data_IF_707685242737
#
_entry.id   IF_707685242737
#
_cell.length_a   1.000
_cell.length_b   1.000
_cell.length_c   1.000
_cell.angle_alpha   90.00
_cell.angle_beta   90.00
_cell.angle_gamma   90.00
#
_symmetry.space_group_name_H-M   'P 1'
#
loop_
_entity.id
_entity.type
_entity.pdbx_description
1 polymer ?
#
# COMPACT_ATOMS: atom_id res chain seq x y z
N UNK A 1 20.45 30.32 -2.43
CA UNK A 1 21.21 31.41 -2.59
C UNK A 1 22.72 30.76 -2.74
N UNK A 2 23.88 31.08 -3.94
CA UNK A 2 24.73 30.26 -4.36
C UNK A 2 26.00 31.10 -4.63
N UNK A 3 26.88 31.23 -4.31
CA UNK A 3 28.14 31.54 -4.68
C UNK A 3 29.39 30.33 -5.00
N UNK A 4 29.37 30.39 -6.35
CA UNK A 4 30.46 29.35 -7.08
C UNK A 4 31.43 29.16 -6.29
N UNK A 5 31.65 28.09 -6.17
CA UNK A 5 33.33 27.16 -4.99
C UNK A 5 33.30 27.92 -3.66
N UNK A 6 32.10 28.92 -3.55
CA UNK A 6 32.67 29.08 -2.65
C UNK A 6 31.39 28.96 -1.05
N UNK A 7 30.01 29.20 -1.63
CA UNK A 7 29.17 29.14 0.01
C UNK A 7 27.66 28.73 -0.88
N UNK A 8 26.83 27.60 -0.86
CA UNK A 8 24.97 27.84 -0.71
C UNK A 8 24.61 27.62 0.66
N UNK A 9 23.56 28.64 0.11
CA UNK A 9 21.93 28.72 1.24
C UNK A 9 20.97 27.84 0.07
N UNK A 10 20.08 26.87 1.10
CA UNK A 10 18.56 26.64 0.23
C UNK A 10 17.82 26.39 1.31
N UNK A 11 16.56 26.48 1.15
CA UNK A 11 15.46 26.45 2.09
C UNK A 11 14.23 26.25 1.13
N UNK A 12 13.79 25.16 1.45
CA UNK A 12 12.03 24.72 0.87
C UNK A 12 11.47 24.77 2.16
N UNK A 13 9.92 24.22 1.13
CA UNK A 13 8.91 23.74 1.91
C UNK A 13 8.62 22.69 0.99
N UNK A 14 8.10 21.24 1.10
CA UNK A 14 7.00 20.28 1.05
C UNK A 14 5.73 20.55 1.52
N UNK A 15 4.55 20.54 1.39
CA UNK A 15 2.99 19.97 1.60
C UNK A 15 2.62 19.00 0.77
N UNK A 16 2.06 18.41 1.56
CA UNK A 16 1.37 16.89 1.76
C UNK A 16 -0.33 17.35 0.95
N UNK A 17 -1.00 16.44 -0.03
CA UNK A 17 -2.76 17.00 0.29
C UNK A 17 -2.57 15.07 -0.15
N UNK A 18 -3.30 14.40 0.06
CA UNK A 18 -3.69 13.06 0.17
C UNK A 18 -5.12 13.17 -1.19
N UNK A 19 -5.96 14.15 -1.08
CA UNK A 19 -6.82 14.31 -2.10
C UNK A 19 -7.76 13.58 -1.89
N UNK A 20 -8.40 12.92 -2.46
CA UNK A 20 -9.34 11.59 -2.88
C UNK A 20 -8.37 10.11 -3.02
N UNK A 21 -7.54 10.45 -2.22
CA UNK A 21 -6.76 9.02 -1.93
C UNK A 21 -7.33 7.87 -0.74
N UNK A 22 -7.63 7.02 -1.18
CA UNK A 22 -8.06 5.78 -0.36
C UNK A 22 -7.29 4.36 -0.71
N UNK A 23 -7.67 3.65 0.43
CA UNK A 23 -6.88 1.98 0.85
C UNK A 23 -7.44 1.46 -0.30
N UNK A 24 -6.66 1.10 -1.34
CA UNK A 24 -7.97 -0.16 -2.22
C UNK A 24 -8.47 -1.62 -1.88
N UNK A 25 -7.40 -2.10 -1.10
CA UNK A 25 -7.18 -3.56 -0.53
C UNK A 25 -8.21 -3.16 0.71
N UNK A 26 -8.45 -2.39 1.42
CA UNK A 26 -9.35 -2.46 2.59
C UNK A 26 -10.38 -1.75 1.99
N UNK A 27 -10.60 -1.09 1.16
CA UNK A 27 -11.90 -0.63 0.44
C UNK A 27 -12.56 -2.24 0.01
N UNK A 28 -11.80 -2.97 -0.50
CA UNK A 28 -12.36 -4.35 -1.76
C UNK A 28 -13.02 -5.20 -0.05
N UNK A 29 -12.24 -5.19 0.96
CA UNK A 29 -12.48 -6.18 1.83
C UNK A 29 -13.71 -5.64 2.27
N UNK A 30 -14.07 -4.18 2.72
CA UNK A 30 -15.40 -3.47 3.38
C UNK A 30 -16.34 -3.45 2.63
N UNK A 31 -15.86 -3.74 1.11
CA UNK A 31 -17.20 -3.81 0.33
C UNK A 31 -18.01 -5.60 0.46
N UNK A 32 -16.99 -6.34 0.53
CA UNK A 32 -17.41 -7.50 0.45
C UNK A 32 -18.23 -7.99 2.10
N UNK A 33 -17.63 -7.23 3.20
CA UNK A 33 -18.55 -7.54 4.56
C UNK A 33 -19.21 -6.65 4.34
N UNK A 34 -19.33 -5.44 3.62
CA UNK A 34 -20.79 -4.90 3.44
C UNK A 34 -21.99 -5.51 2.28
N UNK A 35 -21.32 -6.59 1.78
CA UNK A 35 -22.09 -7.56 0.69
C UNK A 35 -22.55 -8.95 1.29
N UNK A 36 -23.63 -8.78 0.71
CA UNK A 36 -24.46 -10.64 0.89
C UNK A 36 -23.41 -11.22 0.94
N UNK A 37 -23.44 -11.99 2.17
CA UNK A 37 -22.50 -13.23 2.57
C UNK A 37 -22.86 -14.43 1.55
N UNK A 38 -21.61 -15.25 1.23
CA UNK A 38 -21.99 -16.84 0.42
C UNK A 38 -23.20 -17.66 1.87
N UNK A 39 -23.19 -17.46 2.65
CA UNK A 39 -24.13 -18.31 3.40
C UNK A 39 -25.75 -18.29 3.36
N UNK A 40 -25.84 -16.78 3.26
CA UNK A 40 -26.90 -16.53 2.54
C UNK A 40 -27.29 -16.29 1.31
N UNK A 41 -26.66 -15.77 0.31
CA UNK A 41 -26.54 -16.12 -1.38
C UNK A 41 -26.46 -17.75 -1.82
N UNK A 42 -25.73 -18.18 -1.21
CA UNK A 42 -25.92 -19.97 -1.76
C UNK A 42 -27.74 -20.13 -1.74
N UNK A 43 -28.18 -20.40 -0.44
CA UNK A 43 -29.26 -20.93 0.12
C UNK A 43 -30.63 -20.32 -1.29
N UNK A 44 -30.40 -18.99 -0.98
CA UNK A 44 -31.45 -18.30 -2.30
C UNK A 44 -31.41 -18.57 -3.66
N UNK A 45 -29.93 -18.83 -4.34
CA UNK A 45 -29.51 -19.61 -6.02
C UNK A 45 -30.38 -20.98 -5.43
N UNK A 46 -29.60 -21.84 -4.58
CA UNK A 46 -30.08 -22.88 -4.68
C UNK A 46 -32.05 -23.24 -4.87
N UNK A 47 -32.14 -22.67 -4.07
CA UNK A 47 -33.99 -22.30 -3.73
C UNK A 47 -34.37 -22.28 -5.04
N UNK A 48 -34.14 -21.12 -5.28
CA UNK A 48 -34.28 -20.49 -6.73
C UNK A 48 -34.60 -21.99 -8.04
N UNK A 49 -33.38 -22.27 -7.97
CA UNK A 49 -33.26 -23.78 -8.94
C UNK A 49 -34.47 -24.55 -8.59
N UNK A 50 -34.52 -25.10 -7.41
CA UNK A 50 -35.13 -26.13 -7.13
C UNK A 50 -36.96 -25.86 -7.49
N UNK A 51 -37.19 -24.17 -7.30
CA UNK A 51 -38.89 -24.26 -7.22
C UNK A 51 -39.14 -23.85 -8.56
N UNK A 52 -38.16 -23.12 -9.13
CA UNK A 52 -38.33 -22.88 -10.68
C UNK A 52 -38.14 -23.35 -11.77
N UNK A 53 -36.90 -24.00 -11.70
CA UNK A 53 -35.73 -24.23 -12.43
C UNK A 53 -36.30 -26.12 -12.83
N UNK A 54 -35.68 -26.49 -11.60
CA UNK A 54 -35.87 -27.92 -11.45
C UNK A 54 -36.73 -28.51 -12.34
N UNK A 55 -38.22 -27.94 -12.00
CA UNK A 55 -39.64 -28.65 -12.46
C UNK A 55 -39.99 -28.00 -13.73
N UNK A 56 -39.83 -26.77 -14.16
CA UNK A 56 -39.80 -26.86 -15.75
C UNK A 56 -38.91 -27.55 -16.30
N UNK A 57 -37.58 -27.71 -16.11
CA UNK A 57 -36.53 -28.68 -17.11
C UNK A 57 -36.70 -30.24 -16.96
N UNK A 58 -37.72 -30.67 -15.93
CA UNK A 58 -38.02 -31.77 -15.88
C UNK A 58 -39.76 -31.91 -17.02
N UNK A 59 -40.46 -31.02 -16.91
CA UNK A 59 -41.24 -30.52 -18.07
C UNK A 59 -41.16 -30.85 -19.90
N UNK A 60 -39.63 -30.19 -19.90
CA UNK A 60 -39.01 -30.11 -21.09
C UNK A 60 -38.05 -31.43 -21.89
N UNK A 61 -37.97 -32.48 -20.21
CA UNK A 61 -37.34 -33.78 -20.62
C UNK A 61 -36.27 -34.12 -20.25
N UNK A 62 -35.87 -32.88 -18.78
CA UNK A 62 -34.58 -33.52 -18.16
C UNK A 62 -35.15 -35.43 -17.47
N UNK A 63 -34.14 -35.53 -17.61
CA UNK A 63 -33.76 -37.04 -17.09
C UNK A 63 -34.42 -37.21 -15.36
N UNK A 64 -34.55 -37.78 -15.03
CA UNK A 64 -34.91 -38.10 -13.59
C UNK A 64 -34.15 -38.95 -13.04
N UNK A 65 -33.81 -39.39 -11.72
CA UNK A 65 -32.66 -40.70 -11.21
C UNK A 65 -33.80 -41.10 -10.77
N UNK A 66 -34.11 -42.69 -11.11
CA UNK A 66 -35.02 -43.62 -11.36
C UNK A 66 -34.20 -44.75 -10.13
N UNK A 67 -34.79 -45.27 -8.94
CA UNK A 67 -34.86 -46.13 -8.02
C UNK A 67 -34.66 -47.68 -9.13
N UNK A 68 -34.00 -48.06 -9.32
CA UNK A 68 -34.72 -49.46 -9.18
C UNK A 68 -34.08 -50.95 -8.72
N UNK A 69 -35.34 -51.46 -8.13
CA UNK A 69 -34.66 -53.20 -6.88
C UNK A 69 -33.91 -54.02 -8.08
N UNK A 70 -32.90 -54.42 -7.84
CA UNK A 70 -32.11 -55.59 -8.21
C UNK A 70 -32.59 -56.58 -7.41
N UNK A 71 -33.19 -57.88 -8.13
CA UNK A 71 -33.53 -58.50 -7.74
C UNK A 71 -32.88 -60.12 -7.49
N UNK A 72 -31.58 -59.51 -7.93
CA UNK A 72 -29.85 -60.40 -8.17
C UNK A 72 -29.54 -59.81 -6.53
N UNK A 73 -29.05 -59.31 -6.55
CA UNK A 73 -28.43 -58.40 -5.00
C UNK A 73 -28.90 -57.81 -4.35
N UNK A 74 -30.83 -58.12 -4.58
CA UNK A 74 -31.61 -57.41 -3.32
C UNK A 74 -31.01 -55.67 -2.79
N UNK A 75 -30.66 -55.40 -3.52
CA UNK A 75 -30.13 -54.04 -3.35
C UNK A 75 -31.29 -52.64 -4.74
N UNK A 76 -31.14 -51.68 -3.76
CA UNK A 76 -31.90 -50.53 -4.61
C UNK A 76 -30.67 -49.54 -5.24
N UNK A 77 -31.05 -49.91 -6.66
CA UNK A 77 -29.73 -49.26 -7.13
C UNK A 77 -30.48 -47.93 -7.90
N UNK A 78 -29.73 -46.81 -8.13
CA UNK A 78 -29.96 -45.11 -8.92
C UNK A 78 -29.35 -45.49 -10.11
N UNK A 79 -30.42 -45.40 -10.94
CA UNK A 79 -30.06 -45.27 -12.19
C UNK A 79 -30.31 -43.79 -13.04
N UNK A 80 -29.24 -43.26 -14.11
CA UNK A 80 -29.71 -41.79 -14.31
C UNK A 80 -29.12 -41.66 -15.69
N UNK A 81 -29.92 -41.37 -16.81
CA UNK A 81 -29.44 -41.48 -18.17
C UNK A 81 -28.85 -40.20 -18.06
N UNK A 82 -27.51 -40.53 -18.05
CA UNK A 82 -26.37 -39.40 -18.23
C UNK A 82 -26.17 -38.85 -20.42
N UNK A 83 -26.64 -39.99 -20.76
CA UNK A 83 -26.84 -39.36 -22.28
C UNK A 83 -27.89 -38.58 -22.85
N UNK A 84 -29.63 -38.86 -21.98
CA UNK A 84 -29.97 -38.42 -22.55
C UNK A 84 -30.12 -36.57 -21.83
N UNK A 85 -29.25 -36.51 -20.68
CA UNK A 85 -29.14 -35.19 -20.01
C UNK A 85 -28.60 -34.61 -20.80
N UNK A 86 -26.93 -34.96 -21.18
CA UNK A 86 -25.99 -34.31 -22.44
C UNK A 86 -26.77 -33.53 -23.35
N UNK A 87 -27.38 -34.35 -23.76
CA UNK A 87 -28.40 -34.26 -25.21
C UNK A 87 -29.48 -32.99 -24.52
N UNK A 88 -29.81 -33.09 -23.41
CA UNK A 88 -30.55 -31.85 -22.82
C UNK A 88 -30.01 -30.95 -22.84
N UNK A 89 -28.67 -30.90 -22.21
CA UNK A 89 -27.44 -29.33 -22.42
C UNK A 89 -27.21 -28.86 -23.09
N UNK A 90 -27.21 -29.88 -24.12
CA UNK A 90 -26.85 -29.20 -25.60
C UNK A 90 -28.26 -27.86 -26.27
N UNK A 91 -28.95 -29.17 -26.02
CA UNK A 91 -30.47 -28.64 -26.74
C UNK A 91 -31.40 -27.45 -26.05
N UNK A 92 -31.11 -26.73 -24.98
CA UNK A 92 -31.23 -25.78 -23.79
C UNK A 92 -30.12 -25.07 -23.43
N UNK A 93 -29.11 -24.92 -23.94
CA UNK A 93 -27.62 -24.18 -23.68
C UNK A 93 -28.38 -23.23 -23.25
N UNK A 94 -29.22 -21.79 -24.25
CA UNK A 94 -29.57 -20.19 -24.08
C UNK A 94 -30.55 -20.80 -22.70
N UNK A 95 -30.98 -21.47 -23.00
CA UNK A 95 -32.37 -21.55 -21.55
C UNK A 95 -31.62 -21.63 -20.45
N UNK A 96 -30.58 -22.64 -20.34
CA UNK A 96 -29.84 -22.80 -18.75
C UNK A 96 -29.07 -21.63 -18.79
N UNK A 97 -28.12 -20.57 -19.51
CA UNK A 97 -27.66 -19.38 -19.47
C UNK A 97 -28.89 -18.41 -18.92
N UNK A 98 -30.05 -18.44 -19.63
CA UNK A 98 -30.76 -17.67 -18.96
C UNK A 98 -31.21 -18.11 -17.45
N UNK A 99 -31.64 -19.21 -17.30
CA UNK A 99 -32.32 -19.52 -15.71
C UNK A 99 -31.12 -19.54 -14.44
N UNK A 100 -29.60 -19.71 -15.28
CA UNK A 100 -29.23 -19.09 -14.11
C UNK A 100 -28.80 -17.63 -13.88
N UNK A 101 -28.83 -17.04 -14.92
CA UNK A 101 -28.77 -15.55 -14.48
C UNK A 101 -29.91 -15.13 -13.84
N UNK A 102 -31.36 -15.66 -14.28
CA UNK A 102 -32.20 -15.38 -13.42
C UNK A 102 -32.38 -15.92 -11.83
N UNK A 103 -31.52 -16.91 -11.44
CA UNK A 103 -31.19 -17.59 -9.77
C UNK A 103 -30.00 -16.51 -9.58
N UNK A 104 -29.51 -16.03 -10.17
CA UNK A 104 -28.63 -15.14 -9.88
C UNK A 104 -29.01 -13.91 -9.74
N UNK A 105 -29.76 -13.33 -10.20
CA UNK A 105 -30.47 -11.96 -9.94
C UNK A 105 -31.23 -12.22 -8.76
N UNK A 106 -31.77 -13.09 -8.32
CA UNK A 106 -32.80 -13.84 -7.37
C UNK A 106 -32.04 -13.58 -6.32
N UNK A 107 -30.69 -14.26 -6.65
CA UNK A 107 -30.22 -14.63 -5.26
C UNK A 107 -29.09 -13.48 -4.70
N UNK A 108 -28.87 -12.51 -5.70
CA UNK A 108 -28.71 -10.90 -5.48
C UNK A 108 -29.69 -10.33 -4.94
N UNK A 109 -30.72 -10.15 -5.33
CA UNK A 109 -31.94 -8.91 -4.84
C UNK A 109 -32.24 -9.95 -3.95
N UNK A 110 -33.21 -10.74 -3.54
CA UNK A 110 -33.97 -11.52 -2.35
C UNK A 110 -33.94 -11.13 -1.24
N UNK A 111 -33.09 -10.37 -0.76
CA UNK A 111 -33.02 -10.02 0.50
C UNK A 111 -32.15 -8.18 0.33
N UNK A 112 -33.40 -7.17 0.35
CA UNK A 112 -33.09 -5.77 0.19
C UNK A 112 -32.11 -5.36 1.58
N UNK A 113 -32.48 -6.18 2.63
CA UNK A 113 -31.42 -5.28 3.86
C UNK A 113 -29.77 -5.71 3.67
N UNK A 114 -29.24 -6.71 2.95
CA UNK A 114 -28.18 -6.67 2.68
C UNK A 114 -27.80 -7.34 0.66
N UNK A 115 -28.17 -6.38 0.20
CA UNK A 115 -28.20 -6.86 -1.23
C UNK A 115 -26.29 -7.20 -1.35
N UNK A 116 -26.30 -8.20 -2.71
CA UNK A 116 -25.19 -8.37 -3.15
C UNK A 116 -24.45 -7.63 -3.74
N UNK A 117 -23.42 -7.12 -3.70
CA UNK A 117 -22.82 -5.92 -4.40
C UNK A 117 -22.03 -5.71 -6.00
N UNK A 118 -23.02 -5.70 -6.58
CA UNK A 118 -22.36 -6.18 -7.61
C UNK A 118 -21.88 -4.76 -8.52
N UNK A 119 -20.76 -4.77 -8.99
CA UNK A 119 -19.80 -3.59 -9.33
C UNK A 119 -20.57 -3.43 -10.77
N UNK A 120 -20.86 -1.40 -10.85
CA UNK A 120 -21.34 -1.16 -11.62
C UNK A 120 -23.08 -0.75 -10.85
N UNK A 121 -22.96 -1.43 -10.08
CA UNK A 121 -25.04 -1.03 -9.93
C UNK A 121 -24.60 0.27 -8.66
N UNK A 122 -25.83 1.23 -8.80
CA UNK A 122 -26.07 2.26 -7.65
C UNK A 122 -25.78 1.43 -5.80
N UNK A 123 -26.20 0.17 -5.72
CA UNK A 123 -25.76 0.44 -4.70
C UNK A 123 -24.01 -0.11 -4.14
N UNK A 124 -23.44 -0.61 -5.32
CA UNK A 124 -22.39 -0.94 -5.13
C UNK A 124 -21.79 0.38 -5.30
N UNK A 125 -22.11 1.40 -6.19
CA UNK A 125 -21.32 3.06 -5.91
C UNK A 125 -21.78 3.89 -4.93
N UNK A 126 -22.90 3.57 -4.14
CA UNK A 126 -23.37 4.23 -3.08
C UNK A 126 -22.20 3.47 -2.03
N UNK A 127 -22.17 2.16 -1.41
CA UNK A 127 -21.49 1.86 -0.65
C UNK A 127 -20.04 2.22 -0.95
N UNK A 128 -19.56 1.77 -2.01
CA UNK A 128 -18.15 2.57 -2.69
C UNK A 128 -17.51 4.12 -2.19
N UNK A 129 -18.61 4.96 -2.44
CA UNK A 129 -18.28 5.89 -2.53
C UNK A 129 -18.24 6.50 -0.87
N UNK A 130 -19.33 5.69 0.03
CA UNK A 130 -19.18 5.91 1.30
C UNK A 130 -18.05 5.52 2.30
N UNK A 131 -17.63 4.51 1.48
CA UNK A 131 -16.14 4.17 2.38
C UNK A 131 -14.71 4.72 1.89
N UNK A 132 -14.72 5.24 0.36
CA UNK A 132 -13.87 6.37 0.47
C UNK A 132 -14.11 7.52 1.08
N UNK A 133 -14.84 8.12 0.83
CA UNK A 133 -14.92 8.92 1.30
C UNK A 133 -15.32 10.03 2.56
N UNK A 134 -15.30 8.11 3.64
CA UNK A 134 -15.60 8.55 5.41
C UNK A 134 -13.34 8.23 5.15
N UNK A 135 -12.92 8.90 6.01
CA UNK A 135 -11.55 9.11 6.72
C UNK A 135 -11.41 7.37 7.03
N UNK A 136 -10.12 6.94 6.65
CA UNK A 136 -9.93 5.78 7.39
C UNK A 136 -9.77 5.74 8.85
N UNK A 137 -10.01 4.69 10.14
CA UNK A 137 -9.71 4.62 11.31
C UNK A 137 -9.17 3.51 11.70
N UNK A 138 -9.36 3.21 13.07
CA UNK A 138 -8.90 2.05 13.91
C UNK A 138 -10.06 1.39 13.15
N UNK A 139 -10.22 -0.24 12.64
CA UNK A 139 -10.87 -1.11 12.47
C UNK A 139 -12.23 -1.24 13.18
N UNK A 140 -13.02 -0.37 13.31
CA UNK A 140 -14.59 -0.22 13.64
C UNK A 140 -15.76 0.12 12.59
N UNK A 141 -16.68 -0.73 13.04
CA UNK A 141 -18.00 -0.61 12.19
C UNK A 141 -17.92 1.01 12.25
N UNK A 142 -18.16 1.52 10.74
CA UNK A 142 -18.12 2.15 10.09
C UNK A 142 -16.87 3.71 9.51
N UNK A 143 -16.02 3.00 10.04
CA UNK A 143 -14.68 3.04 9.37
C UNK A 143 -14.31 3.25 7.46
N UNK A 144 -14.47 4.53 7.07
CA UNK A 144 -13.93 4.23 5.99
C UNK A 144 -12.40 3.99 5.21
N UNK A 145 -12.12 4.08 4.19
CA UNK A 145 -10.74 4.00 3.77
C UNK A 145 -9.98 5.31 3.01
N UNK A 146 -10.75 6.26 2.99
CA UNK A 146 -10.05 7.74 2.76
C UNK A 146 -8.76 8.17 3.49
N UNK A 147 -8.07 8.61 2.83
CA UNK A 147 -6.32 9.52 3.28
C UNK A 147 -6.92 10.65 3.98
N UNK A 148 -5.94 10.74 4.81
CA UNK A 148 -6.42 12.41 4.85
C UNK A 148 -4.94 12.64 5.70
N UNK A 149 -3.87 13.67 4.91
CA UNK A 149 -2.91 13.83 4.78
C UNK A 149 -2.59 15.25 4.28
N UNK A 150 -2.15 16.11 5.38
CA UNK A 150 -1.77 17.94 4.95
C UNK A 150 -0.49 17.60 5.76
N UNK A 151 0.49 16.88 5.68
CA UNK A 151 2.03 17.22 6.33
C UNK A 151 2.37 17.70 5.95
N UNK A 152 3.71 18.33 6.27
CA UNK A 152 4.93 19.83 5.82
C UNK A 152 6.16 19.20 6.33
N UNK A 153 7.12 19.25 5.27
CA UNK A 153 8.13 19.08 5.58
C UNK A 153 8.65 20.70 5.45
N UNK A 154 9.56 21.47 6.77
CA UNK A 154 10.66 22.23 6.48
C UNK A 154 11.54 22.49 6.19
N UNK A 155 12.52 22.39 5.46
CA UNK A 155 14.05 22.38 5.32
C UNK A 155 15.13 23.67 4.80
N UNK A 156 15.75 23.53 5.82
CA UNK A 156 17.17 24.42 5.55
C UNK A 156 18.15 24.18 5.31
N UNK A 157 19.46 24.56 4.41
CA UNK A 157 20.70 24.00 4.49
C UNK A 157 21.55 24.69 4.04
N UNK A 158 22.67 25.03 4.17
CA UNK A 158 23.73 25.86 4.06
C UNK A 158 25.26 25.08 3.92
N UNK A 159 26.54 25.08 3.05
CA UNK A 159 27.79 24.96 3.35
C UNK A 159 28.41 26.29 3.24
N UNK A 160 29.85 26.13 3.15
CA UNK A 160 30.43 27.21 3.22
C UNK A 160 32.27 26.23 2.62
N UNK A 161 32.58 26.78 1.88
CA UNK A 161 33.97 26.49 1.68
C UNK A 161 34.95 27.21 1.77
N UNK A 162 35.88 26.69 2.67
CA UNK A 162 37.13 27.48 3.21
C UNK A 162 38.42 26.94 2.07
N UNK A 163 39.27 27.87 1.97
CA UNK A 163 40.64 27.53 1.37
C UNK A 163 41.77 27.97 2.08
N UNK A 164 42.27 27.62 3.52
CA UNK A 164 43.46 28.04 4.29
C UNK A 164 44.51 27.49 3.56
N UNK A 165 45.99 27.76 3.97
CA UNK A 165 47.20 27.61 3.68
C UNK A 165 47.16 26.23 4.18
N UNK A 166 46.86 25.48 4.96
CA UNK A 166 47.23 24.23 5.81
C UNK A 166 46.92 22.89 4.58
N UNK A 167 44.89 23.13 4.21
CA UNK A 167 44.55 22.19 3.09
C UNK A 167 43.97 23.44 2.15
N UNK A 168 43.94 22.04 0.79
CA UNK A 168 43.51 22.18 -0.83
C UNK A 168 41.78 23.03 -0.12
N UNK A 169 41.28 21.89 0.70
CA UNK A 169 39.64 22.71 0.59
C UNK A 169 39.49 22.43 2.22
N UNK A 170 39.07 22.86 2.81
CA UNK A 170 37.76 22.83 4.33
C UNK A 170 36.34 23.36 3.82
N UNK A 171 35.69 22.36 4.27
CA UNK A 171 34.04 22.90 3.79
C UNK A 171 33.58 22.20 5.22
N UNK A 172 32.66 23.25 6.09
CA UNK A 172 31.37 23.27 6.77
C UNK A 172 30.45 23.59 6.43
N UNK A 173 29.32 22.76 6.99
CA UNK A 173 27.92 22.66 6.54
C UNK A 173 26.99 22.36 7.39
N UNK A 174 25.80 22.53 7.36
CA UNK A 174 24.68 22.39 8.13
C UNK A 174 22.97 22.17 7.39
N UNK A 175 22.34 21.40 8.17
CA UNK A 175 20.92 21.45 7.60
C UNK A 175 19.86 21.24 9.07
N UNK A 176 18.47 21.32 8.90
CA UNK A 176 17.86 21.33 9.90
C UNK A 176 16.78 21.17 9.22
N UNK A 177 15.96 20.11 9.53
CA UNK A 177 14.36 19.95 9.13
C UNK A 177 13.70 19.77 9.75
N UNK A 178 12.27 20.07 9.97
CA UNK A 178 11.38 19.89 10.55
C UNK A 178 10.14 19.43 10.30
N UNK A 179 9.61 18.26 10.37
CA UNK A 179 8.39 17.78 10.25
C UNK A 179 7.08 17.66 11.05
N UNK A 180 6.09 18.23 10.42
CA UNK A 180 4.73 18.59 11.13
C UNK A 180 3.66 17.70 9.92
N UNK A 181 3.68 16.28 10.65
CA UNK A 181 2.55 15.01 9.68
C UNK A 181 1.84 15.89 10.26
N UNK A 182 0.42 15.48 9.54
CA UNK A 182 -1.17 15.95 10.05
C UNK A 182 -1.99 14.87 9.17
N UNK A 183 -2.17 13.60 9.45
CA UNK A 183 -3.17 12.63 8.80
C UNK A 183 -3.88 12.36 9.63
N UNK A 184 -5.00 13.48 10.76
CA UNK A 184 -6.20 12.91 11.40
C UNK A 184 -6.64 11.46 11.98
N UNK A 185 -5.58 10.62 12.35
CA UNK A 185 -5.14 9.56 12.51
C UNK A 185 -5.63 8.29 11.10
N UNK A 186 -5.41 8.57 10.20
CA UNK A 186 -5.21 8.03 8.77
C UNK A 186 -4.15 7.57 8.71
N UNK A 187 -2.91 7.91 9.18
CA UNK A 187 -1.75 7.48 8.75
C UNK A 187 -0.80 7.79 10.16
N UNK A 188 -0.66 8.52 10.81
CA UNK A 188 -0.24 9.24 12.41
C UNK A 188 -0.35 9.15 13.10
N UNK A 189 -0.04 8.45 14.73
CA UNK A 189 -1.09 8.48 16.14
C UNK A 189 -1.45 10.05 16.02
N UNK A 190 -1.92 10.70 15.34
CA UNK A 190 -2.59 11.88 15.17
C UNK A 190 -3.68 12.38 15.97
N UNK A 191 -4.50 11.51 16.26
CA UNK A 191 -5.71 11.79 16.33
C UNK A 191 -6.50 12.51 17.90
N UNK A 192 -7.64 12.85 18.16
CA UNK A 192 -7.62 14.16 19.49
C UNK A 192 -6.66 14.91 19.78
N UNK A 193 -6.37 15.97 18.80
CA UNK A 193 -5.70 17.03 19.08
C UNK A 193 -4.00 16.71 19.12
N UNK A 194 -3.54 15.69 19.31
CA UNK A 194 -2.13 15.83 19.42
C UNK A 194 -1.68 15.93 18.11
N UNK A 195 -0.82 16.89 18.20
CA UNK A 195 0.16 17.50 17.20
C UNK A 195 1.58 16.52 17.14
N UNK A 196 1.49 16.29 16.60
CA UNK A 196 2.96 15.48 16.25
C UNK A 196 3.73 16.38 15.49
N UNK A 197 5.26 17.12 16.15
CA UNK A 197 6.26 17.31 15.26
C UNK A 197 7.67 16.52 15.31
N UNK A 198 8.46 16.48 14.93
CA UNK A 198 9.63 15.86 14.58
C UNK A 198 10.84 16.75 13.65
N UNK A 199 11.87 17.14 15.02
CA UNK A 199 13.25 18.12 13.81
C UNK A 199 14.15 17.47 14.36
N UNK A 200 15.05 17.70 13.37
CA UNK A 200 16.05 17.14 13.21
C UNK A 200 17.45 17.91 12.47
N UNK A 201 18.36 18.29 13.10
CA UNK A 201 19.76 18.99 12.63
C UNK A 201 20.93 17.99 12.41
N UNK A 202 21.39 18.68 11.27
CA UNK A 202 22.96 17.89 11.10
C UNK A 202 24.28 19.35 10.96
N UNK A 203 25.05 18.77 11.74
CA UNK A 203 26.09 19.81 11.24
C UNK A 203 27.53 18.43 10.33
N UNK A 204 28.17 18.89 9.64
CA UNK A 204 29.31 18.88 9.28
C UNK A 204 30.36 19.25 8.89
N UNK A 205 31.38 18.74 9.18
CA UNK A 205 32.95 19.12 8.41
C UNK A 205 33.87 18.43 7.79
N UNK A 206 34.26 19.06 6.46
CA UNK A 206 34.94 18.23 5.96
C UNK A 206 36.71 18.94 5.25
N UNK A 207 37.61 18.12 5.02
CA UNK A 207 38.66 18.47 4.64
C UNK A 207 39.27 17.79 3.23
N UNK A 208 39.91 18.30 2.46
CA UNK A 208 40.69 17.64 1.47
C UNK A 208 42.14 18.07 1.67
N UNK A 209 43.33 17.51 1.39
CA UNK A 209 44.51 17.91 0.97
C UNK A 209 45.27 17.12 0.15
N UNK A 210 46.06 17.24 -0.56
CA UNK A 210 46.76 16.57 -1.77
C UNK A 210 48.40 17.16 -0.81
N UNK A 211 49.43 16.51 -1.14
CA UNK A 211 50.44 16.29 -0.72
C UNK A 211 51.46 15.37 -2.02
N UNK A 212 52.58 15.37 -1.75
CA UNK A 212 53.92 15.04 -2.49
C UNK A 212 53.59 14.84 -3.70
N UNK A 213 53.15 16.60 -4.17
CA UNK A 213 53.36 16.55 -5.65
C UNK A 213 52.09 16.17 -5.92
N UNK A 214 50.56 16.37 -5.54
CA UNK A 214 49.22 15.77 -5.74
C UNK A 214 49.51 14.53 -6.20
N UNK A 215 49.80 13.55 -5.67
CA UNK A 215 50.07 11.83 -5.61
C UNK A 215 48.91 11.66 -5.03
N UNK A 216 49.15 12.22 -3.38
CA UNK A 216 48.36 11.78 -2.69
C UNK A 216 47.15 12.70 -2.43
N UNK A 217 46.24 12.08 -2.32
CA UNK A 217 44.84 12.92 -1.88
C UNK A 217 43.90 12.55 -0.92
N UNK A 218 43.73 12.74 -0.09
CA UNK A 218 43.45 12.42 1.70
C UNK A 218 41.87 13.50 1.50
N UNK A 219 40.48 12.94 1.88
CA UNK A 219 39.22 13.40 2.42
C UNK A 219 39.13 13.03 3.71
N UNK A 220 39.00 13.50 4.47
CA UNK A 220 38.28 13.30 5.56
C UNK A 220 36.86 14.19 6.00
N UNK A 221 35.63 13.57 6.57
CA UNK A 221 34.76 14.02 7.22
C UNK A 221 33.94 13.40 7.81
N UNK A 222 33.67 14.68 9.03
CA UNK A 222 32.83 14.01 10.23
C UNK A 222 31.34 14.84 10.00
N UNK A 223 30.24 14.09 9.80
CA UNK A 223 28.60 14.33 10.17
C UNK A 223 28.39 13.92 11.56
N UNK A 224 28.10 14.87 12.33
CA UNK A 224 27.03 14.40 13.18
C UNK A 224 25.54 15.60 13.34
N UNK A 225 24.58 14.35 13.47
CA UNK A 225 23.24 14.22 13.09
C UNK A 225 22.54 14.16 14.54
N UNK A 226 21.64 15.40 14.89
CA UNK A 226 20.42 14.68 16.16
C UNK A 226 19.38 14.89 15.79
N UNK A 227 18.26 14.19 15.93
CA UNK A 227 16.76 13.93 15.94
C UNK A 227 15.85 14.05 17.26
N UNK A 228 14.71 14.95 17.33
CA UNK A 228 14.06 15.15 18.82
C UNK A 228 14.35 14.14 19.40
N UNK A 229 13.58 12.66 18.92
CA UNK A 229 13.34 11.77 19.64
C UNK A 229 14.62 10.65 20.20
N UNK A 230 15.70 11.22 19.30
CA UNK A 230 17.09 10.35 19.13
C UNK A 230 18.71 10.92 19.88
N UNK A 231 19.48 10.25 20.17
CA UNK A 231 20.67 10.87 20.71
C UNK A 231 21.72 11.00 19.32
N UNK A 232 22.92 11.66 19.80
CA UNK A 232 23.71 12.10 19.03
C UNK A 232 24.46 10.92 18.22
N UNK A 233 24.07 11.01 16.33
CA UNK A 233 24.81 10.07 15.52
C UNK A 233 25.94 10.35 15.11
N UNK A 234 27.44 10.08 15.33
CA UNK A 234 28.52 10.61 14.81
C UNK A 234 28.69 9.57 13.45
N UNK A 235 28.94 10.11 12.00
CA UNK A 235 29.41 9.22 10.75
C UNK A 235 30.29 9.84 10.41
N UNK A 236 31.77 9.12 10.70
CA UNK A 236 33.11 9.33 9.98
C UNK A 236 33.41 8.66 8.81
N UNK A 237 33.75 9.70 7.95
CA UNK A 237 34.55 9.20 6.46
C UNK A 237 35.73 9.55 6.31
N UNK A 238 36.63 8.50 5.73
CA UNK A 238 38.03 9.12 5.40
C UNK A 238 38.02 8.13 3.83
N UNK A 239 38.84 8.85 3.18
CA UNK A 239 39.63 8.48 1.87
C UNK A 239 41.22 8.87 1.83
N UNK A 240 42.12 8.21 1.31
CA UNK A 240 42.95 7.94 0.77
C UNK A 240 43.37 7.85 -0.60
N UNK A 241 43.50 8.13 -1.68
CA UNK A 241 44.02 8.19 -2.85
C UNK A 241 45.26 8.67 -3.10
N UNK A 242 46.36 7.39 -3.81
CA UNK A 242 47.18 7.64 -4.16
C UNK A 242 47.55 7.01 -5.72
N UNK A 243 47.93 8.20 -6.58
CA UNK A 243 47.75 8.25 -8.01
C UNK A 243 49.33 8.58 -8.48
N UNK A 244 50.41 7.34 -8.59
CA UNK A 244 51.57 7.64 -8.99
C UNK A 244 51.91 8.25 -10.54
N UNK A 245 50.79 8.07 -11.15
CA UNK A 245 50.94 8.30 -12.80
C UNK A 245 49.44 9.04 -13.08
N UNK A 246 49.39 9.17 -13.90
CA UNK A 246 47.93 9.84 -15.04
C UNK A 246 47.17 8.11 -14.87
N UNK A 247 47.36 7.46 -15.38
CA UNK A 247 46.61 6.58 -15.05
C UNK A 247 46.38 5.44 -14.22
N UNK A 248 47.03 5.12 -13.14
CA UNK A 248 46.89 4.17 -11.82
C UNK A 248 46.66 4.85 -10.76
N UNK A 249 45.67 4.45 -10.26
CA UNK A 249 45.57 4.89 -8.53
C UNK A 249 44.98 3.32 -7.64
N UNK A 250 45.41 4.29 -6.87
CA UNK A 250 45.08 3.20 -5.33
C UNK A 250 43.87 3.73 -4.68
N UNK A 251 42.74 3.41 -4.28
CA UNK A 251 42.23 4.15 -3.27
C UNK A 251 41.71 3.17 -2.11
N UNK A 252 41.80 3.46 -1.04
CA UNK A 252 41.65 3.34 0.76
C UNK A 252 40.28 4.21 1.12
N UNK A 253 39.07 3.80 1.40
CA UNK A 253 38.40 4.10 1.97
C UNK A 253 37.77 3.74 3.07
N UNK A 254 37.02 4.25 4.30
CA UNK A 254 36.68 3.51 5.29
C UNK A 254 35.56 4.66 5.57
N UNK A 255 34.28 4.00 5.66
CA UNK A 255 32.82 4.69 5.67
C UNK A 255 32.44 4.38 6.91
N UNK A 256 31.35 5.32 7.76
CA UNK A 256 30.46 4.97 8.52
C UNK A 256 28.74 6.03 8.13
N UNK A 257 27.92 5.00 8.11
CA UNK A 257 26.60 5.70 8.29
C UNK A 257 25.66 4.99 8.70
N UNK A 258 25.05 6.19 9.64
CA UNK A 258 24.18 5.45 10.72
C UNK A 258 22.77 6.53 9.95
N UNK A 259 21.75 5.64 10.37
CA UNK A 259 20.29 6.58 9.91
C UNK A 259 19.05 6.44 11.25
N UNK A 260 18.67 7.61 11.59
CA UNK A 260 17.36 7.36 12.56
C UNK A 260 16.38 6.91 11.78
N UNK A 261 15.14 6.25 12.48
CA UNK A 261 13.93 5.74 12.09
C UNK A 261 13.25 6.68 11.48
N UNK A 262 12.04 6.04 10.87
CA UNK A 262 11.25 6.90 9.77
C UNK A 262 10.29 7.86 10.09
N UNK A 263 9.77 8.33 10.21
CA UNK A 263 8.43 8.88 10.91
C UNK A 263 7.39 7.90 11.38
N UNK A 264 7.03 7.03 10.01
CA UNK A 264 6.41 5.89 10.26
C UNK A 264 6.91 4.77 11.06
N UNK A 265 8.00 4.82 11.35
CA UNK A 265 8.54 3.87 12.36
C UNK A 265 7.97 4.37 13.54
N UNK A 266 8.20 5.72 13.91
CA UNK A 266 7.93 6.34 15.13
C UNK A 266 6.27 6.76 15.51
N UNK A 267 5.66 6.75 14.60
CA UNK A 267 4.05 7.37 15.02
C UNK A 267 2.84 7.19 14.03
N UNK A 268 3.68 5.79 13.11
CA UNK A 268 2.56 5.23 12.55
C UNK A 268 1.43 4.73 13.62
N UNK A 269 -0.45 4.69 12.74
CA UNK A 269 -1.53 4.60 13.61
C UNK A 269 -1.62 2.77 13.23
N UNK A 270 -1.38 2.09 14.38
CA UNK A 270 -1.44 0.83 14.07
C UNK A 270 -3.06 0.18 14.52
#
# INVERSE_FOLDING_TARGET
IRQKDKFFLRAYATNEDAGDSYDPYFTALLLQEQSKQPDAWGPNYVTYWQRNIVPHARELGFPQLTTVYDPITMRLTNNFDQNAANAFYVKYNDSLFKWQNDARNYADTSNTNTPFLVPGTTAFQKALNQLITTKSGRRTLGSGTGFYDKSALYHVQGEYKFKPSFVNEWVVGGNYRLYTPKSAGTIFSDTGNVVITNSEFGLYTGIEKKFANDKFRLNATLRMDKNQNFDYLFSPAASLVYQPDKINYVRLSLNSAIRNPTLNDQYLNL
#
